data_IF_347778475312
#
_entry.id   IF_347778475312
#
_cell.length_a   1.000
_cell.length_b   1.000
_cell.length_c   1.000
_cell.angle_alpha   90.00
_cell.angle_beta   90.00
_cell.angle_gamma   90.00
#
_symmetry.space_group_name_H-M   'P 1'
#
loop_
_entity.id
_entity.type
_entity.pdbx_description
1 polymer ?
#
# COMPACT_ATOMS: atom_id res chain seq x y z
N UNK A 1 45.48 22.64 19.85
CA UNK A 1 44.27 23.50 20.68
C UNK A 1 43.04 22.96 20.42
N UNK A 2 42.02 22.87 21.43
CA UNK A 2 40.55 22.50 21.19
C UNK A 2 39.89 23.90 20.99
N UNK A 3 38.46 24.10 21.12
CA UNK A 3 37.64 23.75 22.05
C UNK A 3 36.65 23.08 21.46
N UNK A 4 35.90 22.54 22.28
CA UNK A 4 34.97 22.77 23.90
C UNK A 4 33.47 22.47 22.82
N UNK A 5 32.65 22.13 23.38
CA UNK A 5 30.82 22.13 23.59
C UNK A 5 30.34 21.79 22.48
N UNK A 6 29.05 20.90 22.35
CA UNK A 6 28.02 21.04 23.60
C UNK A 6 27.19 20.04 23.65
N UNK A 7 27.45 19.07 24.90
CA UNK A 7 25.89 17.65 24.69
C UNK A 7 24.52 18.60 24.16
N UNK A 8 24.34 17.84 23.53
CA UNK A 8 22.83 18.20 23.70
C UNK A 8 22.15 16.81 23.57
N UNK A 9 21.37 16.43 24.64
CA UNK A 9 20.31 15.80 24.55
C UNK A 9 18.91 16.13 24.23
N UNK A 10 18.09 14.61 23.80
CA UNK A 10 16.79 15.37 24.07
C UNK A 10 16.63 14.00 25.07
N UNK A 11 15.74 13.68 26.00
CA UNK A 11 14.52 14.65 26.09
C UNK A 11 13.36 12.76 26.12
N UNK A 12 13.69 12.08 27.20
CA UNK A 12 12.49 10.91 27.44
C UNK A 12 11.44 11.92 27.07
N UNK A 13 10.54 11.91 25.71
CA UNK A 13 9.04 12.18 25.53
C UNK A 13 8.64 11.13 24.60
N UNK A 14 7.75 10.84 24.27
CA UNK A 14 7.01 10.09 25.00
C UNK A 14 6.55 8.44 24.21
N UNK A 15 6.17 6.99 24.61
CA UNK A 15 5.78 5.76 24.24
C UNK A 15 5.16 6.23 23.11
N UNK A 16 5.29 6.34 21.92
CA UNK A 16 4.67 6.27 20.61
C UNK A 16 3.89 5.08 20.68
N UNK A 17 2.14 5.39 20.58
CA UNK A 17 1.10 4.09 20.54
C UNK A 17 1.42 3.15 19.51
N UNK A 18 1.79 1.42 20.45
CA UNK A 18 1.71 0.58 19.91
C UNK A 18 1.34 0.62 18.47
N UNK A 19 2.02 0.72 17.55
CA UNK A 19 1.61 0.51 15.91
C UNK A 19 2.13 -1.29 15.95
N UNK A 20 0.53 -1.66 15.86
CA UNK A 20 0.64 -2.88 15.92
C UNK A 20 1.23 -4.06 14.58
N UNK A 21 1.78 -5.21 14.75
CA UNK A 21 3.01 -5.79 13.44
C UNK A 21 1.92 -5.29 12.59
N UNK A 22 2.17 -4.48 11.77
CA UNK A 22 1.72 -4.37 9.99
C UNK A 22 2.56 -6.25 9.85
N UNK A 23 1.28 -7.21 9.77
CA UNK A 23 1.91 -8.54 9.10
C UNK A 23 2.29 -8.67 8.10
N UNK A 24 3.87 -8.09 7.71
CA UNK A 24 4.53 -8.25 6.79
C UNK A 24 4.73 -10.11 6.71
N UNK A 25 4.32 -10.43 6.80
CA UNK A 25 4.69 -11.47 6.74
C UNK A 25 4.61 -11.94 5.17
N UNK A 26 5.27 -12.43 4.23
CA UNK A 26 5.43 -13.01 2.92
C UNK A 26 4.54 -13.70 2.37
N UNK A 27 3.22 -12.68 1.64
CA UNK A 27 1.87 -13.28 1.26
C UNK A 27 2.62 -14.05 -0.27
N UNK A 28 1.84 -15.58 0.32
CA UNK A 28 2.14 -16.07 -1.25
C UNK A 28 1.86 -15.49 -2.14
N UNK A 29 2.39 -15.61 -3.32
CA UNK A 29 1.97 -14.62 -4.46
C UNK A 29 0.50 -15.17 -5.27
N UNK A 30 -0.18 -16.20 -4.67
CA UNK A 30 -1.49 -16.71 -5.03
C UNK A 30 -2.27 -15.50 -4.03
N UNK A 31 -1.84 -15.64 -2.61
CA UNK A 31 -2.83 -14.49 -1.90
C UNK A 31 -2.45 -13.54 -1.92
N UNK A 32 -1.61 -12.73 -2.43
CA UNK A 32 -1.39 -11.23 -2.90
C UNK A 32 -2.14 -11.05 -4.21
N UNK A 33 -2.62 -11.94 -5.20
CA UNK A 33 -3.13 -11.74 -5.78
C UNK A 33 -4.49 -11.87 -6.12
N UNK A 34 -4.74 -12.54 -4.97
CA UNK A 34 -6.26 -12.65 -4.41
C UNK A 34 -6.68 -11.36 -3.74
N UNK A 35 -5.78 -11.01 -3.12
CA UNK A 35 -5.72 -9.52 -2.25
C UNK A 35 -6.03 -8.31 -2.74
N UNK A 36 -5.23 -8.63 -3.90
CA UNK A 36 -4.70 -7.18 -5.33
C UNK A 36 -6.50 -7.10 -6.28
N UNK A 37 -6.99 -8.19 -6.58
CA UNK A 37 -7.87 -8.70 -6.82
C UNK A 37 -9.09 -7.97 -6.13
N UNK A 38 -9.12 -8.29 -4.62
CA UNK A 38 -10.37 -7.86 -3.57
C UNK A 38 -10.21 -6.37 -4.04
N UNK A 39 -9.18 -5.57 -3.48
CA UNK A 39 -8.31 -4.37 -3.77
C UNK A 39 -9.43 -3.39 -4.90
N UNK A 40 -8.55 -4.02 -6.48
CA UNK A 40 -9.27 -3.73 -7.70
C UNK A 40 -10.74 -3.29 -7.33
N UNK A 41 -11.98 -4.74 -7.04
CA UNK A 41 -13.31 -4.53 -7.14
C UNK A 41 -13.51 -3.87 -6.09
N UNK A 42 -12.72 -3.56 -4.98
CA UNK A 42 -13.48 -2.25 -3.88
C UNK A 42 -13.27 -1.07 -4.38
N UNK A 43 -12.19 -0.78 -5.66
CA UNK A 43 -12.04 0.65 -6.31
C UNK A 43 -13.29 0.65 -7.02
N UNK A 44 -13.63 0.01 -8.23
CA UNK A 44 -14.66 -0.02 -8.76
C UNK A 44 -15.89 0.37 -8.68
N UNK A 45 -16.54 -0.18 -7.18
CA UNK A 45 -17.60 -0.24 -6.44
C UNK A 45 -17.41 1.35 -6.03
N UNK A 46 -16.35 1.77 -5.42
CA UNK A 46 -16.33 3.08 -5.31
C UNK A 46 -16.73 4.01 -6.40
N UNK A 47 -15.83 3.87 -7.49
CA UNK A 47 -15.70 4.88 -8.94
C UNK A 47 -17.43 4.53 -9.61
N UNK A 48 -18.44 3.44 -9.04
CA UNK A 48 -19.76 3.44 -9.17
C UNK A 48 -20.31 4.48 -8.35
N UNK A 49 -20.28 4.22 -7.18
CA UNK A 49 -20.84 4.77 -6.02
C UNK A 49 -20.73 6.33 -6.47
N UNK A 50 -19.77 7.09 -7.37
CA UNK A 50 -19.57 8.44 -7.28
C UNK A 50 -18.24 9.01 -6.41
N UNK A 51 -17.54 8.19 -6.10
CA UNK A 51 -16.35 8.66 -5.10
C UNK A 51 -15.29 9.45 -5.68
N UNK A 52 -14.63 9.64 -5.32
CA UNK A 52 -13.74 10.84 -6.24
C UNK A 52 -14.00 11.52 -7.82
N UNK A 53 -14.93 11.88 -7.88
CA UNK A 53 -15.05 12.41 -9.41
C UNK A 53 -14.11 13.22 -9.79
N UNK A 54 -13.16 13.89 -9.12
CA UNK A 54 -11.66 14.70 -10.00
C UNK A 54 -10.89 13.35 -10.29
N UNK A 55 -11.08 12.69 -9.74
CA UNK A 55 -10.12 11.98 -10.26
C UNK A 55 -10.39 10.16 -10.89
N UNK A 56 -11.89 10.57 -11.46
CA UNK A 56 -12.20 9.28 -11.76
C UNK A 56 -11.70 8.68 -12.89
N UNK A 57 -11.58 9.28 -13.92
CA UNK A 57 -10.62 9.26 -14.80
C UNK A 57 -9.04 8.45 -14.98
N UNK A 58 -8.55 8.97 -13.86
CA UNK A 58 -7.13 8.73 -13.29
C UNK A 58 -7.25 6.99 -12.51
N UNK A 59 -8.10 7.11 -11.63
CA UNK A 59 -8.71 5.67 -10.98
C UNK A 59 -8.68 4.81 -12.20
N UNK A 60 -9.59 5.13 -13.23
CA UNK A 60 -10.28 4.20 -13.72
C UNK A 60 -8.88 3.66 -15.09
N UNK A 61 -7.85 4.72 -15.66
CA UNK A 61 -6.84 4.11 -15.61
C UNK A 61 -6.26 3.08 -14.69
N UNK A 62 -5.78 3.81 -13.93
CA UNK A 62 -5.01 2.57 -12.68
C UNK A 62 -5.56 0.84 -12.61
N UNK A 63 -6.98 1.63 -12.60
CA UNK A 63 -8.00 0.44 -12.61
C UNK A 63 -7.65 -1.20 -13.93
N UNK A 64 -7.63 0.04 -14.98
CA UNK A 64 -7.75 -0.80 -15.76
C UNK A 64 -5.74 -1.79 -16.17
N UNK A 65 -5.16 -0.56 -15.71
CA UNK A 65 -3.51 -1.24 -15.41
C UNK A 65 -3.36 -2.34 -14.71
N UNK A 66 -3.81 -2.39 -13.48
CA UNK A 66 -4.30 -3.15 -12.01
C UNK A 66 -4.72 -4.61 -12.84
N UNK A 67 -5.88 -4.45 -13.86
CA UNK A 67 -6.58 -5.40 -14.24
C UNK A 67 -5.01 -6.78 -15.24
N UNK A 68 -4.91 -5.58 -16.27
CA UNK A 68 -3.92 -5.91 -16.89
C UNK A 68 -2.89 -6.93 -16.25
N UNK A 69 -2.19 -6.03 -15.30
CA UNK A 69 -1.24 -6.87 -14.47
C UNK A 69 -1.39 -8.13 -13.86
N UNK A 70 -2.50 -8.29 -13.30
CA UNK A 70 -3.20 -9.02 -11.96
C UNK A 70 -3.45 -10.75 -13.45
N UNK A 71 -4.01 -10.27 -14.57
CA UNK A 71 -3.93 -10.95 -15.65
C UNK A 71 -2.47 -11.97 -15.96
N UNK A 72 -1.67 -10.96 -15.96
CA UNK A 72 -0.28 -11.47 -16.60
C UNK A 72 0.55 -12.30 -15.37
N UNK A 73 0.47 -11.78 -14.30
CA UNK A 73 1.00 -12.60 -12.99
C UNK A 73 0.05 -13.60 -12.58
N UNK A 74 -1.37 -13.96 -13.06
CA UNK A 74 -1.85 -15.06 -12.95
C UNK A 74 -1.42 -16.09 -14.04
N UNK A 75 -1.09 -15.57 -15.09
CA UNK A 75 -0.72 -16.66 -16.49
C UNK A 75 0.85 -16.54 -16.21
N UNK A 76 1.69 -15.75 -15.79
CA UNK A 76 3.13 -16.12 -15.08
C UNK A 76 3.24 -17.63 -13.97
N UNK A 77 2.30 -17.54 -13.09
CA UNK A 77 2.02 -18.30 -11.79
C UNK A 77 1.49 -19.13 -12.15
N UNK A 78 0.86 -19.94 -13.61
CA UNK A 78 0.29 -20.98 -14.02
C UNK A 78 1.53 -22.07 -13.88
N UNK A 79 1.41 -23.38 -13.57
CA UNK A 79 2.53 -24.64 -13.10
C UNK A 79 2.84 -24.97 -14.87
#
# INVERSE_FOLDING_TARGET
MAPSSVNGAPEREPAAPSSEPLNNEPLNNQDLLRQLGDDRRWLLQQLDGGQWPELRLDLAALERELGQLLEQASEALKP
#
